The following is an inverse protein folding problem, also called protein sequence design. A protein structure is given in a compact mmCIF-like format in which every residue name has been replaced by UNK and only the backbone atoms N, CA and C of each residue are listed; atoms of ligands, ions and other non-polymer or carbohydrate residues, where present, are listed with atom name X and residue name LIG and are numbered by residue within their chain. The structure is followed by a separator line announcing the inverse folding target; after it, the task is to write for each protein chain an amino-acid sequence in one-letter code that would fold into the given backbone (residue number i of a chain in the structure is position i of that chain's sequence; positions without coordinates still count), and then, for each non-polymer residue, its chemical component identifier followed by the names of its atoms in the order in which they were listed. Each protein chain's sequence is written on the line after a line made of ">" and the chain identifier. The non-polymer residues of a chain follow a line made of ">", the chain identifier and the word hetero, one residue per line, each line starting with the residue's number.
data_IF_796364687965
#
_entry.id   IF_796364687965
#
_cell.length_a   1.000
_cell.length_b   1.000
_cell.length_c   1.000
_cell.angle_alpha   90.00
_cell.angle_beta   90.00
_cell.angle_gamma   90.00
#
_symmetry.space_group_name_H-M   'P 1'
#
loop_
_entity.id
_entity.type
_entity.pdbx_description
1 polymer ?
#
# COMPACT_ATOMS: atom_id res chain seq x y z
N UNK A 1 7.75 -5.73 -7.21
CA UNK A 1 8.96 -5.42 -6.27
C UNK A 1 9.28 -4.37 -5.91
N UNK A 2 9.95 -3.95 -6.68
CA UNK A 2 10.58 -2.29 -7.12
C UNK A 2 9.80 -1.21 -6.77
N UNK A 3 8.53 -0.82 -6.55
CA UNK A 3 7.65 0.26 -6.65
C UNK A 3 7.34 0.43 -4.86
N UNK A 4 7.23 -0.74 -3.99
CA UNK A 4 7.05 -1.17 -2.50
C UNK A 4 7.99 -0.83 -1.89
N UNK A 5 9.16 -0.88 -2.31
CA UNK A 5 10.70 0.01 -1.34
C UNK A 5 10.95 1.63 -1.87
N UNK A 6 10.30 1.95 -3.32
CA UNK A 6 10.34 3.42 -3.24
C UNK A 6 9.67 3.83 -2.12
N UNK A 7 8.39 3.24 -2.05
CA UNK A 7 6.99 4.16 -1.21
C UNK A 7 7.67 3.72 0.16
N UNK A 8 7.97 2.94 0.63
CA UNK A 8 8.54 2.87 1.93
C UNK A 8 9.67 4.05 2.19
N UNK A 9 11.05 4.17 1.24
CA UNK A 9 11.48 5.15 1.35
C UNK A 9 11.30 6.30 1.39
N UNK A 10 9.94 6.71 0.36
CA UNK A 10 9.17 8.48 0.90
C UNK A 10 9.05 8.14 2.14
N UNK A 11 7.61 6.90 2.66
CA UNK A 11 7.64 7.27 4.12
C UNK A 11 8.10 7.67 4.64
N UNK A 12 9.75 6.62 5.06
CA UNK A 12 10.32 7.30 6.03
C UNK A 12 10.60 8.73 6.18
N UNK A 13 11.12 9.15 4.71
CA UNK A 13 11.74 10.33 4.59
C UNK A 13 10.41 11.67 5.61
N UNK A 14 9.63 11.44 5.09
CA UNK A 14 8.42 12.16 5.62
C UNK A 14 7.92 11.95 6.65
N UNK A 15 7.94 10.67 7.39
CA UNK A 15 7.77 10.36 8.94
C UNK A 15 8.91 11.48 9.30
N UNK A 16 10.29 11.32 8.88
CA UNK A 16 11.66 11.27 9.68
C UNK A 16 12.01 13.07 9.90
N UNK A 17 11.25 13.73 8.62
CA UNK A 17 11.47 15.29 8.49
C UNK A 17 9.93 15.79 9.52
N UNK A 18 8.46 15.75 9.36
CA UNK A 18 7.93 15.35 9.81
C UNK A 18 7.71 15.27 11.83
N UNK A 19 8.59 14.37 12.33
CA UNK A 19 9.30 14.12 13.24
C UNK A 19 10.09 15.29 13.90
N UNK A 20 10.94 15.91 12.95
CA UNK A 20 11.80 16.68 13.45
C UNK A 20 10.95 18.20 13.33
N UNK A 21 10.36 18.36 12.58
CA UNK A 21 9.39 19.65 12.43
C UNK A 21 8.45 19.64 13.72
N UNK A 22 8.27 18.77 14.17
CA UNK A 22 6.91 18.80 15.23
C UNK A 22 7.71 18.69 16.52
N UNK A 23 8.96 18.15 16.76
CA UNK A 23 9.45 17.99 17.90
C UNK A 23 8.99 16.78 18.71
N UNK A 24 8.75 15.75 17.75
CA UNK A 24 8.20 14.83 18.80
C UNK A 24 9.18 13.70 19.49
N UNK A 25 10.10 14.20 19.57
CA UNK A 25 11.30 13.09 20.00
C UNK A 25 11.68 11.89 19.18
N UNK A 26 12.92 11.25 19.27
CA UNK A 26 12.53 9.73 18.84
C UNK A 26 12.65 9.28 17.63
N UNK A 27 12.93 10.40 16.95
CA UNK A 27 12.50 10.66 15.33
C UNK A 27 12.79 9.13 14.37
N UNK A 28 14.28 8.35 14.83
CA UNK A 28 14.26 6.95 13.92
C UNK A 28 13.48 6.33 14.19
N UNK A 29 12.88 6.09 15.91
CA UNK A 29 11.74 4.99 16.46
C UNK A 29 10.41 5.04 15.45
N UNK A 30 9.94 6.49 15.21
CA UNK A 30 8.84 6.64 14.64
C UNK A 30 8.80 6.37 13.00
N UNK A 31 10.25 6.51 12.23
CA UNK A 31 10.92 6.14 11.20
C UNK A 31 10.34 4.74 11.15
N UNK A 32 11.29 3.91 11.91
CA UNK A 32 11.28 2.24 12.14
C UNK A 32 10.01 1.85 12.36
N UNK A 33 9.33 1.99 13.40
CA UNK A 33 7.67 1.60 13.77
C UNK A 33 7.05 2.25 12.08
N UNK A 34 7.06 3.22 11.47
CA UNK A 34 5.85 3.41 10.30
C UNK A 34 6.54 2.42 9.34
N UNK A 35 8.12 2.06 9.24
CA UNK A 35 7.96 1.09 8.65
C UNK A 35 7.46 -0.30 8.68
N UNK A 36 7.17 -0.96 10.02
CA UNK A 36 7.25 -1.82 10.50
C UNK A 36 5.84 -1.76 9.96
N UNK A 37 5.00 -1.23 10.24
CA UNK A 37 3.73 -0.76 10.27
C UNK A 37 3.24 -0.97 8.63
N UNK A 38 3.99 -0.04 7.87
CA UNK A 38 3.70 -0.17 6.35
C UNK A 38 4.18 -1.79 5.70
N UNK A 39 4.99 -2.52 6.37
CA UNK A 39 4.68 -3.89 6.05
C UNK A 39 3.91 -5.24 6.30
N UNK A 40 3.80 -4.58 7.81
CA UNK A 40 2.87 -5.36 8.37
C UNK A 40 1.30 -5.53 7.77
N UNK A 41 0.95 -3.81 7.00
CA UNK A 41 -0.11 -3.96 6.25
C UNK A 41 0.01 -4.15 5.04
N UNK A 42 0.97 -3.97 4.02
CA UNK A 42 1.11 -4.68 2.84
C UNK A 42 1.07 -6.04 2.84
N UNK A 43 1.58 -6.81 4.19
CA UNK A 43 1.39 -8.22 4.07
C UNK A 43 -0.01 -8.57 4.35
N UNK A 44 -0.53 -7.88 5.09
CA UNK A 44 -2.38 -8.28 4.99
C UNK A 44 -3.21 -7.89 3.80
N UNK A 45 -2.76 -6.93 3.12
CA UNK A 45 -3.74 -6.53 2.26
C UNK A 45 -3.23 -7.40 1.49
N UNK A 46 -1.84 -8.11 1.36
CA UNK A 46 -2.14 -9.41 -0.34
C UNK A 46 -2.26 -10.74 0.50
N UNK A 47 -2.55 -10.89 1.48
CA UNK A 47 -3.53 -11.83 2.17
C UNK A 47 -5.03 -11.65 2.02
N UNK A 48 -5.66 -10.19 2.13
CA UNK A 48 -6.64 -10.43 1.63
C UNK A 48 -7.24 -10.36 0.04
N UNK A 49 -6.35 -9.69 -0.62
CA UNK A 49 -7.21 -9.96 -1.83
C UNK A 49 -6.95 -10.96 -2.70
N UNK A 50 -5.49 -11.98 -1.64
CA UNK A 50 -6.05 -13.53 -2.25
C UNK A 50 -7.02 -14.11 -1.84
N UNK A 51 -7.49 -14.03 -0.45
CA UNK A 51 -8.81 -14.43 0.39
C UNK A 51 -10.13 -13.76 -0.99
N UNK A 52 -9.81 -12.23 -1.46
CA UNK A 52 -10.98 -12.05 -1.89
C UNK A 52 -11.39 -12.83 -3.28
N UNK A 53 -9.98 -13.07 -4.67
CA UNK A 53 -9.92 -13.55 -5.43
C UNK A 53 -10.11 -15.29 -5.10
N UNK A 54 -9.59 -15.87 -4.19
CA UNK A 54 -10.64 -17.15 -3.78
C UNK A 54 -11.88 -17.22 -3.80
N UNK A 55 -12.28 -16.38 -2.87
CA UNK A 55 -13.82 -16.08 -2.35
C UNK A 55 -14.64 -16.32 -3.93
N UNK A 56 -13.98 -15.79 -4.63
CA UNK A 56 -15.16 -15.63 -6.24
C UNK A 56 -14.90 -16.39 -7.18
N UNK A 57 -13.39 -16.96 -6.99
CA UNK A 57 -13.28 -18.18 -7.90
C UNK A 57 -14.51 -19.33 -7.81
N UNK A 58 -15.25 -19.35 -6.40
CA UNK A 58 -15.87 -20.72 -6.06
C UNK A 58 -17.42 -20.94 -6.60
N UNK A 59 -17.40 -20.26 -6.96
CA UNK A 59 -18.66 -19.63 -7.80
C UNK A 59 -19.22 -20.81 -9.05
N UNK A 60 -17.96 -21.03 -9.62
CA UNK A 60 -17.89 -22.27 -10.85
C UNK A 60 -18.28 -23.84 -10.14
N UNK A 61 -18.95 -23.59 -8.55
CA UNK A 61 -18.75 -24.80 -8.09
C UNK A 61 -20.15 -26.18 -8.81
N UNK A 62 -20.79 -25.44 -9.02
CA UNK A 62 -21.87 -26.33 -10.05
C UNK A 62 -21.48 -26.71 -11.45
N UNK A 63 -21.09 -26.13 -12.17
CA UNK A 63 -20.51 -26.73 -13.22
C UNK A 63 -18.92 -27.52 -13.45
N UNK A 64 -17.84 -26.78 -12.24
CA UNK A 64 -16.57 -27.84 -12.01
C UNK A 64 -16.84 -29.49 -11.89
N UNK A 65 -18.02 -29.36 -10.70
CA UNK A 65 -18.32 -31.13 -10.63
C UNK A 65 -18.66 -31.77 -11.91
N UNK A 66 -19.66 -30.94 -12.77
CA UNK A 66 -20.11 -31.90 -13.95
C UNK A 66 -19.02 -31.75 -15.43
N UNK A 67 -18.02 -30.51 -15.48
CA UNK A 67 -17.03 -31.00 -16.23
C UNK A 67 -16.18 -32.01 -16.08
N UNK A 68 -15.70 -32.44 -15.02
CA UNK A 68 -14.86 -33.49 -14.61
C UNK A 68 -13.90 -32.77 -13.70
N UNK A 69 -13.55 -31.73 -12.68
CA UNK A 69 -12.53 -31.88 -11.65
C UNK A 69 -11.02 -31.14 -12.70
N UNK A 70 -10.32 -31.20 -11.88
CA UNK A 70 -8.68 -31.15 -12.48
C UNK A 70 -8.85 -31.42 -13.64
N UNK A 71 -9.32 -32.30 -14.18
CA UNK A 71 -9.11 -31.94 -16.12
C UNK A 71 -9.68 -31.67 -16.66
N UNK A 72 -10.88 -30.60 -16.49
CA UNK A 72 -11.29 -29.45 -17.06
C UNK A 72 -10.15 -28.29 -17.10
N UNK A 73 -9.63 -27.92 -15.81
CA UNK A 73 -8.53 -27.08 -15.65
C UNK A 73 -7.40 -26.34 -16.84
N UNK A 74 -7.68 -27.66 -17.09
CA UNK A 74 -5.64 -28.22 -18.22
C UNK A 74 -7.01 -26.97 -20.07
N UNK A 75 -7.89 -26.74 -20.15
CA UNK A 75 -8.16 -26.52 -20.94
C UNK A 75 -9.50 -25.51 -21.41
N UNK A 76 -9.52 -25.17 -20.08
CA UNK A 76 -10.76 -24.12 -20.46
C UNK A 76 -9.95 -22.58 -19.64
N UNK A 77 -10.07 -21.49 -20.64
CA UNK A 77 -9.71 -20.02 -20.36
C UNK A 77 -10.40 -19.76 -19.50
N UNK A 78 -11.27 -20.11 -18.25
CA UNK A 78 -11.46 -19.83 -17.04
C UNK A 78 -10.92 -19.14 -15.81
N UNK A 79 -10.13 -18.25 -16.21
CA UNK A 79 -9.70 -17.35 -15.10
C UNK A 79 -10.85 -16.38 -14.74
N UNK A 80 -10.88 -17.14 -13.53
CA UNK A 80 -12.35 -16.01 -12.69
C UNK A 80 -12.82 -14.64 -13.01
N UNK A 81 -12.83 -14.15 -11.70
CA UNK A 81 -12.95 -12.19 -11.52
C UNK A 81 -12.33 -11.80 -12.42
N UNK A 82 -11.03 -12.20 -12.78
CA UNK A 82 -9.94 -11.89 -14.03
C UNK A 82 -10.19 -12.02 -15.53
N UNK A 83 -10.99 -12.60 -16.15
CA UNK A 83 -11.60 -12.77 -17.57
C UNK A 83 -12.35 -11.70 -18.11
N UNK A 84 -11.74 -11.12 -18.94
CA UNK A 84 -12.34 -10.15 -19.82
C UNK A 84 -11.72 -8.57 -19.48
N UNK A 85 -12.51 -7.59 -20.18
CA UNK A 85 -11.67 -6.30 -19.56
C UNK A 85 -12.40 -5.59 -18.41
N UNK A 86 -13.52 -6.20 -17.66
CA UNK A 86 -13.56 -5.90 -16.14
C UNK A 86 -12.60 -6.52 -15.16
N UNK A 87 -11.98 -7.73 -16.06
CA UNK A 87 -10.39 -8.51 -15.19
C UNK A 87 -9.88 -7.59 -14.99
N UNK A 88 -9.25 -6.63 -16.16
CA UNK A 88 -8.10 -5.88 -16.27
C UNK A 88 -8.96 -4.88 -14.88
N UNK A 89 -9.71 -3.91 -14.57
CA UNK A 89 -9.91 -3.07 -13.67
C UNK A 89 -9.84 -4.01 -12.17
N UNK A 90 -10.43 -4.86 -12.27
CA UNK A 90 -10.46 -5.52 -10.96
C UNK A 90 -8.49 -5.94 -10.26
N UNK A 91 -8.08 -6.14 -11.18
CA UNK A 91 -6.65 -6.86 -11.29
C UNK A 91 -5.56 -5.68 -10.77
N UNK A 92 -5.96 -4.62 -11.76
CA UNK A 92 -5.57 -3.29 -11.22
C UNK A 92 -5.24 -2.34 -9.53
N UNK A 93 -6.69 -3.02 -9.76
CA UNK A 93 -7.39 -2.04 -8.31
C UNK A 93 -6.29 -3.35 -6.77
N UNK A 94 -6.47 -4.57 -7.56
CA UNK A 94 -5.96 -5.40 -6.21
C UNK A 94 -4.40 -5.19 -6.03
N UNK A 95 -4.12 -5.06 -7.27
CA UNK A 95 -2.47 -4.27 -7.81
C UNK A 95 -1.86 -3.63 -6.53
N UNK A 96 -3.14 -2.63 -6.49
CA UNK A 96 -2.49 -1.07 -6.29
C UNK A 96 -2.96 -0.69 -4.54
N UNK A 97 -4.09 -1.55 -3.74
CA UNK A 97 -4.34 -2.07 -2.52
C UNK A 97 -3.00 -1.87 -1.30
N UNK A 98 -2.27 -3.08 -1.59
CA UNK A 98 -0.98 -3.73 -1.05
C UNK A 98 -0.04 -1.95 -1.10
N UNK A 99 -0.03 -1.21 -1.58
CA UNK A 99 0.65 0.44 -1.49
C UNK A 99 -0.23 1.17 -1.45
N UNK A 100 -1.63 1.64 -1.22
CA UNK A 100 -2.45 2.50 -1.03
C UNK A 100 -2.97 2.50 0.69
N UNK A 101 -3.26 1.29 0.62
CA UNK A 101 -3.74 1.18 2.21
C UNK A 101 -2.68 0.82 3.19
N UNK A 102 -1.53 0.57 3.25
CA UNK A 102 -0.27 0.83 4.11
C UNK A 102 0.03 2.47 4.05
N UNK A 103 0.23 2.90 3.41
CA UNK A 103 0.21 4.46 3.05
C UNK A 103 -0.84 4.73 3.97
N UNK A 104 -2.22 5.03 3.71
CA UNK A 104 -2.93 5.76 4.63
C UNK A 104 -3.02 5.25 5.92
N UNK A 105 -2.89 4.19 6.46
CA UNK A 105 -2.52 3.74 8.05
C UNK A 105 -1.58 4.39 8.58
N UNK A 106 -0.12 4.13 8.04
CA UNK A 106 0.68 5.33 8.08
C UNK A 106 0.17 6.39 8.78
N UNK A 107 -0.11 7.20 7.52
CA UNK A 107 -0.79 8.64 7.43
C UNK A 107 -1.41 8.98 8.88
N UNK A 108 -2.41 7.64 8.82
CA UNK A 108 -3.14 7.98 10.24
C UNK A 108 -3.16 7.57 11.68
N UNK A 109 -1.83 6.83 11.65
CA UNK A 109 -0.97 6.85 12.85
C UNK A 109 -0.10 7.84 13.24
N UNK A 110 0.50 8.69 12.36
CA UNK A 110 1.57 9.84 12.04
C UNK A 110 0.53 10.64 12.68
N UNK A 111 -1.25 10.87 11.94
CA UNK A 111 -1.54 12.33 12.49
C UNK A 111 -2.23 11.99 13.73
N UNK A 112 -2.80 10.55 13.91
CA UNK A 112 -3.44 10.93 15.42
C UNK A 112 -2.50 10.42 16.62
N UNK A 113 -1.54 9.24 16.62
CA UNK A 113 -0.85 9.15 17.48
C UNK A 113 0.73 9.95 17.55
N UNK A 114 1.19 10.23 16.37
CA UNK A 114 2.59 10.77 16.39
C UNK A 114 2.14 12.45 16.85
N UNK A 115 1.46 13.01 16.03
CA UNK A 115 1.51 14.38 15.99
C UNK A 115 0.14 14.90 17.27
N UNK A 116 -0.49 13.49 17.51
CA UNK A 116 -1.68 13.70 18.43
C UNK A 116 -2.95 15.02 17.83
N UNK A 117 -2.74 15.10 17.01
CA UNK A 117 -3.99 15.75 16.57
C UNK A 117 -4.99 15.53 16.04
N UNK A 118 -6.40 16.10 15.95
CA UNK A 118 -7.88 15.44 15.39
C UNK A 118 -7.53 14.71 14.37
N UNK A 119 -8.41 13.96 13.83
CA UNK A 119 -8.25 13.44 12.67
C UNK A 119 -9.00 14.69 11.55
N UNK A 120 -8.03 14.62 10.73
CA UNK A 120 -8.26 15.21 8.97
C UNK A 120 -7.92 14.63 7.67
N UNK A 121 -8.55 14.74 7.31
CA UNK A 121 -8.61 13.95 6.05
C UNK A 121 -7.29 14.99 5.30
N UNK A 122 -7.30 15.92 4.85
CA UNK A 122 -6.45 16.84 4.01
C UNK A 122 -4.94 16.84 5.39
N UNK A 123 -4.94 17.21 6.25
CA UNK A 123 -3.64 17.15 6.74
C UNK A 123 -2.92 15.42 7.13
N UNK A 124 -3.56 14.69 6.49
CA UNK A 124 -2.96 13.09 6.38
C UNK A 124 -1.77 13.40 5.45
N UNK A 125 -1.78 14.45 4.25
CA UNK A 125 -1.18 14.93 3.43
C UNK A 125 0.59 15.94 3.89
N UNK A 126 0.06 17.08 4.93
CA UNK A 126 0.80 17.90 5.85
C UNK A 126 2.20 17.06 5.25
N UNK A 127 3.24 18.17 5.10
CA UNK A 127 4.72 17.76 4.99
C UNK A 127 5.70 17.21 3.93
N UNK A 128 4.07 16.44 2.80
CA UNK A 128 4.65 16.06 1.73
C UNK A 128 5.33 16.96 0.85
N UNK A 129 4.36 18.03 0.73
CA UNK A 129 5.15 19.15 -0.17
C UNK A 129 6.45 19.48 0.52
N UNK A 130 6.66 19.61 1.41
CA UNK A 130 7.80 19.87 1.79
C UNK A 130 8.91 18.68 1.87
N UNK A 131 8.61 17.68 1.62
CA UNK A 131 9.60 17.06 1.63
C UNK A 131 9.90 16.60 -0.07
N UNK A 132 9.07 16.53 -0.82
CA UNK A 132 9.43 16.57 -2.14
C UNK A 132 10.36 18.12 -2.76
N UNK A 133 10.15 19.25 -1.63
CA UNK A 133 11.26 20.69 -2.16
C UNK A 133 12.56 20.03 -1.46
N UNK A 134 12.58 19.62 -0.29
CA UNK A 134 13.50 19.30 0.23
C UNK A 134 14.73 17.99 -0.44
N UNK A 135 13.99 16.75 -0.75
CA UNK A 135 14.45 16.27 -2.01
C UNK A 135 14.87 16.65 -3.20
N UNK A 136 14.44 17.72 -3.94
CA UNK A 136 14.52 18.74 -4.95
C UNK A 136 15.88 19.58 -4.52
N UNK A 137 15.98 20.01 -3.47
CA UNK A 137 17.01 20.88 -2.84
C UNK A 137 18.48 19.83 -2.43
N UNK A 138 17.80 18.65 -2.04
CA UNK A 138 19.15 17.84 -1.66
C UNK A 138 20.06 17.77 -3.32
N UNK A 139 19.41 17.91 -4.62
CA UNK A 139 20.33 17.59 -5.99
C UNK A 139 20.41 19.09 -6.61
N UNK A 140 21.00 20.07 -5.39
CA UNK A 140 21.13 21.47 -5.56
C UNK A 140 22.65 21.35 -5.27
N UNK A 141 23.67 21.35 -6.16
CA UNK A 141 25.26 21.47 -5.53
C UNK A 141 25.28 23.36 -5.14
N UNK A 142 25.97 23.18 -4.23
CA UNK A 142 26.44 24.37 -3.69
C UNK A 142 27.14 24.83 -5.14
N UNK A 143 27.17 25.90 -5.28
CA UNK A 143 27.94 26.58 -5.87
C UNK A 143 28.82 27.22 -5.01
N UNK A 144 30.26 26.68 -5.03
CA UNK A 144 31.68 27.47 -4.18
C UNK A 144 31.70 28.42 -4.83
#
# INVERSE_FOLDING_TARGET
>A
MTFGGIIAIFIAIWIYRTALENKTGHALYWVAGSFVVYLVMQFVMIQFNLMIIEMFDTDISSEYDSAGGLNARDNSDSAGIQAGTGGTVVGIIFELLPWIVPFFVVAIIRQLIMLKQAFNFMGLFDGLKEMFISIKNSFKTTPE
#
